data_IF_564178334282
#
_entry.id   IF_564178334282
#
_cell.length_a   1.000
_cell.length_b   1.000
_cell.length_c   1.000
_cell.angle_alpha   90.00
_cell.angle_beta   90.00
_cell.angle_gamma   90.00
#
_symmetry.space_group_name_H-M   'P 1'
#
loop_
_entity.id
_entity.type
_entity.pdbx_description
1 polymer ?
#
# COMPACT_ATOMS: atom_id res chain seq x y z
N UNK A 1 19.37 2.44 42.77
CA UNK A 1 18.45 1.28 42.12
C UNK A 1 17.37 1.84 41.09
N UNK A 2 18.02 1.79 39.62
CA UNK A 2 17.04 2.11 38.27
C UNK A 2 16.19 1.00 38.33
N UNK A 3 15.03 1.27 38.66
CA UNK A 3 13.78 0.66 38.25
C UNK A 3 13.73 1.35 36.60
N UNK A 4 12.96 0.06 35.35
CA UNK A 4 12.70 0.46 34.51
C UNK A 4 11.83 0.87 34.41
N UNK A 5 11.42 2.10 33.54
CA UNK A 5 10.51 3.43 33.79
C UNK A 5 9.30 2.23 32.68
N UNK A 6 7.91 1.83 33.11
CA UNK A 6 6.91 1.19 32.68
C UNK A 6 6.08 2.32 31.92
N UNK A 7 5.73 2.60 30.59
CA UNK A 7 4.67 3.20 29.96
C UNK A 7 3.86 1.86 28.88
N UNK A 8 2.76 2.56 29.62
CA UNK A 8 1.40 1.71 28.47
C UNK A 8 1.91 2.01 27.09
N UNK A 9 1.94 0.68 26.09
CA UNK A 9 2.27 0.84 24.90
C UNK A 9 0.63 0.53 23.95
N UNK A 10 0.34 1.43 23.53
CA UNK A 10 -0.98 1.68 23.15
C UNK A 10 -0.80 0.34 21.70
N UNK A 11 -1.85 0.28 21.13
CA UNK A 11 -2.10 -0.66 20.11
C UNK A 11 -2.35 0.15 18.63
N UNK A 12 -2.51 1.34 18.94
CA UNK A 12 -2.67 2.29 17.56
C UNK A 12 -1.32 2.34 17.19
N UNK A 13 -0.18 2.30 18.05
CA UNK A 13 1.08 2.49 17.24
C UNK A 13 1.66 0.99 16.33
N UNK A 14 1.05 0.20 16.75
CA UNK A 14 1.62 -0.77 15.89
C UNK A 14 0.63 -1.14 14.57
N UNK A 15 -0.64 -1.18 15.46
CA UNK A 15 -2.02 -1.60 14.50
C UNK A 15 -1.71 -1.13 13.11
N UNK A 16 -1.63 -1.75 12.12
CA UNK A 16 -1.89 -0.78 10.39
C UNK A 16 -3.64 -0.47 10.42
N UNK A 17 -3.59 0.70 9.58
CA UNK A 17 -4.85 1.98 9.56
C UNK A 17 -5.66 1.18 8.32
N UNK A 18 -6.52 0.61 8.34
CA UNK A 18 -7.56 -0.16 7.28
C UNK A 18 -8.47 0.73 6.95
N UNK A 19 -8.70 0.73 6.30
CA UNK A 19 -10.35 1.85 6.15
C UNK A 19 -11.15 1.25 4.99
N UNK A 20 -12.21 0.47 5.87
CA UNK A 20 -13.23 -0.20 5.63
C UNK A 20 -13.51 -1.46 5.37
N UNK A 21 -11.95 -1.89 6.05
CA UNK A 21 -11.65 -3.53 6.10
C UNK A 21 -10.76 -3.83 4.67
N UNK A 22 -9.83 -2.22 4.29
CA UNK A 22 -8.84 -2.82 3.01
C UNK A 22 -7.83 -2.13 3.58
N UNK A 23 -6.37 -1.51 3.03
CA UNK A 23 -5.57 -1.45 3.18
C UNK A 23 -5.82 0.44 2.53
N UNK A 24 -5.54 1.42 3.33
CA UNK A 24 -5.59 2.86 3.05
C UNK A 24 -5.28 3.28 1.45
N UNK A 25 -4.37 2.86 1.66
CA UNK A 25 -3.26 3.56 0.42
C UNK A 25 -4.24 3.10 -1.10
N UNK A 26 -4.32 1.65 -1.18
CA UNK A 26 -5.05 0.98 -1.76
C UNK A 26 -6.68 1.70 -2.29
N UNK A 27 -7.28 1.89 -1.55
CA UNK A 27 -8.90 2.24 -1.30
C UNK A 27 -8.66 3.30 -1.05
N UNK A 28 -7.75 4.75 -1.19
CA UNK A 28 -7.58 5.73 -1.76
C UNK A 28 -7.47 6.35 -3.07
N UNK A 29 -6.41 5.30 -3.88
CA UNK A 29 -6.32 4.89 -5.46
C UNK A 29 -7.59 4.26 -6.15
N UNK A 30 -8.37 3.85 -5.13
CA UNK A 30 -9.45 3.39 -6.02
C UNK A 30 -10.28 4.20 -6.21
N UNK A 31 -10.62 4.82 -4.76
CA UNK A 31 -11.38 5.97 -4.93
C UNK A 31 -11.49 7.03 -5.59
N UNK A 32 -10.05 7.59 -6.12
CA UNK A 32 -9.29 8.22 -6.78
C UNK A 32 -9.77 7.81 -8.31
N UNK A 33 -9.70 6.61 -9.05
CA UNK A 33 -9.76 6.26 -9.83
C UNK A 33 -11.31 6.55 -10.55
N UNK A 34 -12.13 6.06 -9.33
CA UNK A 34 -13.60 6.22 -9.30
C UNK A 34 -14.10 7.72 -9.26
N UNK A 35 -13.74 8.20 -9.07
CA UNK A 35 -13.87 9.69 -8.91
C UNK A 35 -13.34 10.35 -10.55
N UNK A 36 -12.08 10.07 -11.01
CA UNK A 36 -11.44 10.68 -12.31
C UNK A 36 -12.35 10.04 -13.34
N UNK A 37 -12.93 8.07 -13.12
CA UNK A 37 -13.62 8.18 -14.23
C UNK A 37 -15.07 8.90 -14.05
N UNK A 38 -15.70 8.62 -13.40
CA UNK A 38 -17.04 9.74 -13.29
C UNK A 38 -17.01 11.51 -13.60
N UNK A 39 -15.65 12.30 -13.17
CA UNK A 39 -15.65 13.71 -13.51
C UNK A 39 -15.02 13.49 -14.67
N UNK A 40 -13.70 13.14 -15.09
CA UNK A 40 -13.02 13.25 -15.64
C UNK A 40 -13.35 12.80 -17.42
N UNK A 41 -13.78 11.92 -17.23
CA UNK A 41 -13.72 10.98 -18.56
C UNK A 41 -15.46 11.39 -19.45
N UNK A 42 -16.46 11.79 -18.59
CA UNK A 42 -17.92 12.25 -18.49
C UNK A 42 -18.68 10.87 -18.31
N UNK A 43 -19.84 11.17 -17.99
CA UNK A 43 -20.87 10.29 -17.44
C UNK A 43 -21.20 9.74 -18.97
N UNK A 44 -20.33 8.89 -19.41
CA UNK A 44 -20.96 7.97 -20.35
C UNK A 44 -20.86 6.23 -19.89
N UNK A 45 -22.31 5.81 -19.95
CA UNK A 45 -23.06 4.71 -19.43
C UNK A 45 -21.54 3.74 -19.20
N UNK A 46 -20.23 3.46 -20.16
CA UNK A 46 -19.12 2.77 -19.59
C UNK A 46 -18.44 3.16 -18.87
N UNK A 47 -18.53 4.26 -18.48
CA UNK A 47 -17.66 4.63 -17.46
C UNK A 47 -18.35 4.28 -16.33
N UNK A 48 -19.74 4.89 -16.28
CA UNK A 48 -20.15 4.29 -14.94
C UNK A 48 -20.86 2.87 -14.29
N UNK A 49 -20.18 2.29 -15.68
CA UNK A 49 -20.38 0.63 -15.14
C UNK A 49 -18.74 0.45 -14.63
N UNK A 50 -18.09 0.72 -15.36
CA UNK A 50 -16.41 0.54 -14.67
C UNK A 50 -16.37 0.85 -13.53
N UNK A 51 -16.52 2.41 -12.80
CA UNK A 51 -16.81 3.08 -11.89
C UNK A 51 -17.37 2.11 -11.06
N UNK A 52 -18.60 1.64 -11.03
CA UNK A 52 -19.64 0.58 -10.21
C UNK A 52 -18.93 -0.38 -9.81
N UNK A 53 -17.88 -1.13 -10.95
CA UNK A 53 -17.62 -2.55 -10.85
C UNK A 53 -16.48 -2.15 -9.67
N UNK A 54 -15.30 -1.08 -10.10
CA UNK A 54 -14.55 -0.99 -9.28
C UNK A 54 -14.83 -0.30 -7.18
N UNK A 55 -16.00 0.21 -7.48
CA UNK A 55 -16.77 0.32 -5.95
C UNK A 55 -16.99 -0.76 -5.80
N UNK A 56 -17.56 -1.83 -6.11
CA UNK A 56 -18.08 -2.73 -5.57
C UNK A 56 -17.14 -4.28 -5.68
N UNK A 57 -16.78 -4.48 -6.99
CA UNK A 57 -15.88 -6.01 -7.09
C UNK A 57 -14.64 -5.43 -6.25
N UNK A 58 -13.38 -4.55 -7.55
CA UNK A 58 -12.82 -3.76 -6.59
C UNK A 58 -12.58 -3.74 -5.48
N UNK A 59 -13.22 -2.89 -4.61
CA UNK A 59 -13.16 -2.57 -3.21
C UNK A 59 -13.67 -4.28 -2.44
N UNK A 60 -14.65 -5.17 -3.00
CA UNK A 60 -14.27 -6.06 -2.14
C UNK A 60 -12.47 -7.37 -2.58
N UNK A 61 -12.33 -6.62 -3.83
CA UNK A 61 -11.00 -7.48 -4.34
C UNK A 61 -9.77 -6.86 -2.87
N UNK A 62 -9.84 -5.77 -2.74
CA UNK A 62 -8.96 -5.07 -1.59
C UNK A 62 -9.31 -5.35 -0.54
N UNK A 63 -10.95 -5.62 0.42
CA UNK A 63 -10.88 -6.07 1.57
C UNK A 63 -10.27 -7.79 1.59
N UNK A 64 -10.27 -8.53 0.74
CA UNK A 64 -9.84 -9.77 0.53
C UNK A 64 -8.03 -9.79 0.90
N UNK A 65 -7.72 -8.68 0.07
CA UNK A 65 -6.32 -8.79 -0.28
C UNK A 65 -5.68 -8.32 1.24
N UNK A 66 -6.37 -7.38 1.64
CA UNK A 66 -5.99 -6.48 3.40
C UNK A 66 -5.87 -7.51 4.29
N UNK A 67 -7.40 -8.71 4.06
CA UNK A 67 -6.84 -9.74 5.11
C UNK A 67 -5.83 -10.74 5.24
N UNK A 68 -5.22 -10.53 4.08
CA UNK A 68 -3.97 -11.07 3.87
C UNK A 68 -2.49 -10.83 4.27
N UNK A 69 -2.52 -9.16 3.64
CA UNK A 69 -1.50 -8.76 3.79
C UNK A 69 -2.22 -7.03 4.03
N UNK A 70 -2.08 -6.58 5.28
CA UNK A 70 -2.54 -5.16 5.57
C UNK A 70 -1.60 -3.90 5.14
N UNK A 71 -0.15 -4.52 4.91
CA UNK A 71 0.49 -3.27 3.91
C UNK A 71 1.25 -4.05 2.89
N UNK A 72 0.37 -4.15 1.87
CA UNK A 72 0.57 -4.78 0.49
C UNK A 72 1.31 -3.96 -0.20
N UNK A 73 0.57 -2.21 -1.02
CA UNK A 73 0.86 -1.52 -1.37
C UNK A 73 2.35 -1.72 -1.35
N UNK A 74 3.07 -1.13 0.26
CA UNK A 74 4.31 -0.77 0.32
C UNK A 74 5.62 -1.92 -0.05
N UNK A 75 5.20 -3.03 0.70
CA UNK A 75 5.61 -4.44 0.21
C UNK A 75 6.07 -4.89 -1.84
N UNK A 76 4.75 -4.27 -2.11
CA UNK A 76 4.74 -4.67 -3.64
C UNK A 76 5.65 -3.55 -4.40
N UNK A 77 5.38 -1.85 -3.64
CA UNK A 77 6.37 -1.33 -4.64
C UNK A 77 7.69 -1.85 -4.08
N UNK A 78 8.19 -1.83 -2.90
CA UNK A 78 9.69 -2.33 -2.67
C UNK A 78 9.89 -3.85 -3.56
N UNK A 79 8.94 -4.57 -3.67
CA UNK A 79 9.19 -5.46 -4.91
C UNK A 79 9.67 -5.46 -6.04
N UNK A 80 8.52 -4.53 -6.91
CA UNK A 80 9.08 -3.96 -8.18
C UNK A 80 10.24 -3.44 -8.36
N UNK A 81 10.50 -2.66 -7.31
CA UNK A 81 12.11 -2.04 -7.44
C UNK A 81 13.32 -2.87 -6.93
N UNK A 82 13.48 -3.84 -6.62
CA UNK A 82 14.41 -4.73 -6.40
C UNK A 82 15.15 -4.67 -8.31
N UNK A 83 16.67 -4.86 -7.37
CA UNK A 83 17.29 -5.66 -8.45
C UNK A 83 17.45 -6.76 -8.86
N UNK A 84 17.43 -6.95 -10.34
CA UNK A 84 17.50 -8.67 -10.62
C UNK A 84 18.59 -8.95 -10.48
N UNK A 85 19.54 -8.62 -10.29
CA UNK A 85 20.55 -9.06 -9.82
C UNK A 85 21.62 -8.02 -8.22
N UNK A 86 22.06 -8.92 -6.99
CA UNK A 86 22.72 -8.10 -6.27
C UNK A 86 23.94 -8.39 -6.48
N UNK A 87 25.27 -7.50 -6.81
CA UNK A 87 26.41 -8.30 -6.30
C UNK A 87 26.85 -8.39 -4.85
N UNK A 88 27.39 -9.48 -4.53
CA UNK A 88 28.06 -10.19 -3.13
C UNK A 88 29.22 -8.92 -2.89
N UNK A 89 29.71 -8.33 -3.87
CA UNK A 89 30.82 -7.62 -3.41
C UNK A 89 30.54 -6.08 -3.81
N UNK A 90 30.62 -5.05 -3.17
CA UNK A 90 30.64 -3.83 -3.57
C UNK A 90 31.54 -3.51 -4.94
N UNK A 91 31.15 -3.68 -6.33
CA UNK A 91 31.90 -3.41 -7.64
C UNK A 91 31.81 -1.85 -7.80
N UNK A 92 32.84 -1.54 -8.16
CA UNK A 92 32.97 -0.10 -8.72
C UNK A 92 31.99 0.58 -9.87
N UNK A 93 31.49 -0.97 -10.27
CA UNK A 93 31.10 -0.86 -11.65
C UNK A 93 29.12 -1.00 -11.51
N UNK A 94 29.05 -1.46 -10.21
CA UNK A 94 27.95 -2.14 -9.80
C UNK A 94 26.35 -0.42 -9.92
N UNK A 95 25.66 -0.98 -10.32
CA UNK A 95 24.60 0.41 -10.62
C UNK A 95 24.00 0.59 -9.24
N UNK A 96 23.91 1.59 -8.78
CA UNK A 96 23.74 1.91 -7.02
C UNK A 96 22.20 1.26 -6.81
N UNK A 97 22.82 0.87 -5.58
CA UNK A 97 21.87 0.14 -4.86
C UNK A 97 20.85 0.56 -4.66
N UNK A 98 19.31 0.45 -4.53
CA UNK A 98 18.85 1.89 -3.63
C UNK A 98 18.46 1.44 -2.05
N UNK A 99 19.17 2.32 -1.76
CA UNK A 99 18.97 2.13 -0.21
C UNK A 99 17.66 2.60 0.25
N UNK A 100 16.79 1.17 0.54
CA UNK A 100 15.34 1.38 0.83
C UNK A 100 15.72 1.63 2.83
N UNK A 101 15.29 2.95 3.26
CA UNK A 101 14.91 3.34 4.10
C UNK A 101 13.87 2.05 5.10
N UNK A 102 14.46 1.17 6.42
CA UNK A 102 13.49 0.60 6.82
C UNK A 102 12.30 0.85 6.88
N UNK A 103 10.71 -0.02 6.62
CA UNK A 103 9.66 1.13 7.03
C UNK A 103 9.17 1.48 8.45
N UNK A 104 9.72 2.78 9.00
CA UNK A 104 9.60 2.99 9.80
C UNK A 104 8.03 3.36 10.28
N UNK A 105 7.30 3.11 11.36
CA UNK A 105 6.35 3.01 11.31
C UNK A 105 5.80 4.11 12.43
#
# INVERSE_FOLDING_TARGET
MDEPRRAPIHPSLTRPLLLGGAERELVLVNGTIIAALIFGVGSHWVSLTIAGLLATGGHWALTRAAKYDPRLSRIYVRHVRYQPYYPARPLTEAPPAWVYPSVED
#
